data_IF_515135653228
#
_entry.id   IF_515135653228
#
_cell.length_a   1.000
_cell.length_b   1.000
_cell.length_c   1.000
_cell.angle_alpha   90.00
_cell.angle_beta   90.00
_cell.angle_gamma   90.00
#
_symmetry.space_group_name_H-M   'P 1'
#
loop_
_entity.id
_entity.type
_entity.pdbx_description
1 polymer ?
#
# COMPACT_ATOMS: atom_id res chain seq x y z
N UNK A 1 -37.14 39.60 -71.98
CA UNK A 1 -37.39 39.24 -70.45
C UNK A 1 -35.88 38.91 -69.90
N UNK A 2 -35.86 39.43 -69.39
CA UNK A 2 -34.13 39.47 -68.16
C UNK A 2 -33.72 38.49 -66.98
N UNK A 3 -33.11 38.01 -66.91
CA UNK A 3 -32.62 37.59 -65.33
C UNK A 3 -31.93 36.33 -65.10
N UNK A 4 -30.37 36.74 -64.95
CA UNK A 4 -29.33 36.37 -64.63
C UNK A 4 -29.24 35.11 -63.11
N UNK A 5 -28.27 35.18 -62.83
CA UNK A 5 -27.16 33.82 -61.81
C UNK A 5 -27.90 33.44 -60.67
N UNK A 6 -27.37 32.26 -60.45
CA UNK A 6 -26.38 31.80 -58.57
C UNK A 6 -27.14 31.03 -58.78
N UNK A 7 -26.36 29.94 -58.41
CA UNK A 7 -25.18 29.58 -57.15
C UNK A 7 -25.89 28.87 -56.06
N UNK A 8 -25.39 28.06 -55.20
CA UNK A 8 -25.93 26.85 -54.04
C UNK A 8 -25.44 25.45 -54.11
N UNK A 9 -24.63 24.50 -54.34
CA UNK A 9 -23.76 24.06 -53.04
C UNK A 9 -24.36 22.97 -52.67
N UNK A 10 -23.63 21.65 -53.17
CA UNK A 10 -24.07 20.62 -52.76
C UNK A 10 -23.29 20.25 -51.21
N UNK A 11 -24.61 19.50 -50.21
CA UNK A 11 -24.01 18.85 -49.35
C UNK A 11 -24.24 17.57 -49.20
N UNK A 12 -23.44 16.83 -49.41
CA UNK A 12 -23.13 15.25 -49.33
C UNK A 12 -23.01 15.14 -48.22
N UNK A 13 -23.55 14.84 -46.95
CA UNK A 13 -23.48 14.05 -45.97
C UNK A 13 -23.10 12.62 -45.75
N UNK A 14 -21.41 12.80 -45.82
CA UNK A 14 -21.19 11.45 -45.39
C UNK A 14 -21.13 11.22 -43.46
N UNK A 15 -22.32 10.19 -43.50
CA UNK A 15 -22.09 9.74 -41.96
C UNK A 15 -21.17 8.32 -41.46
N UNK A 16 -19.92 8.79 -41.20
CA UNK A 16 -19.31 7.70 -41.45
C UNK A 16 -19.69 7.58 -39.59
N UNK A 17 -20.30 6.31 -39.14
CA UNK A 17 -20.67 6.38 -37.93
C UNK A 17 -19.61 5.20 -37.35
N UNK A 18 -18.13 6.06 -37.09
CA UNK A 18 -17.00 5.02 -36.19
C UNK A 18 -17.56 4.66 -35.06
N UNK A 19 -18.29 3.61 -35.07
CA UNK A 19 -18.15 2.34 -34.08
C UNK A 19 -17.00 2.01 -33.48
N UNK A 20 -16.77 3.34 -32.33
CA UNK A 20 -15.88 3.02 -31.23
C UNK A 20 -16.19 1.70 -30.75
N UNK A 21 -16.32 0.93 -30.77
CA UNK A 21 -15.99 -0.58 -29.99
C UNK A 21 -14.64 -0.54 -29.63
N UNK A 22 -14.34 -0.49 -27.95
CA UNK A 22 -13.42 -0.44 -27.00
C UNK A 22 -12.99 -1.89 -27.61
N UNK A 23 -11.99 -1.96 -28.48
CA UNK A 23 -11.19 -3.06 -28.56
C UNK A 23 -10.34 -2.81 -26.92
N UNK A 24 -10.79 -4.12 -26.21
CA UNK A 24 -10.23 -4.12 -25.02
C UNK A 24 -8.47 -5.50 -25.75
N UNK A 25 -7.73 -4.40 -25.86
CA UNK A 25 -6.16 -4.86 -26.59
C UNK A 25 -5.83 -5.87 -25.36
N UNK A 26 -5.52 -7.11 -26.01
CA UNK A 26 -5.02 -8.20 -25.51
C UNK A 26 -3.54 -7.95 -24.54
N UNK A 27 -3.15 -7.38 -23.53
CA UNK A 27 -2.25 -6.98 -23.42
C UNK A 27 -1.89 -5.36 -21.85
N UNK A 28 -3.65 -5.36 -22.19
CA UNK A 28 -3.67 -4.01 -20.88
C UNK A 28 -3.62 -4.66 -19.78
N UNK A 29 -2.58 -4.27 -18.37
CA UNK A 29 -2.55 -5.00 -17.34
C UNK A 29 -3.76 -4.14 -16.57
N UNK A 30 -4.67 -4.60 -16.00
CA UNK A 30 -5.76 -4.17 -15.13
C UNK A 30 -5.41 -2.93 -14.20
N UNK A 31 -6.29 -2.04 -13.61
CA UNK A 31 -5.59 -0.99 -12.41
C UNK A 31 -5.80 -1.74 -10.49
N UNK A 32 -4.44 -1.82 -9.94
CA UNK A 32 -3.73 -2.71 -9.18
C UNK A 32 -4.92 -2.07 -8.20
N UNK A 33 -5.67 -3.62 -7.36
CA UNK A 33 -6.42 -3.19 -6.23
C UNK A 33 -5.86 -3.50 -4.89
N UNK A 34 -6.10 -2.30 -4.13
CA UNK A 34 -4.91 -2.14 -3.07
C UNK A 34 -6.40 -2.32 -1.49
N UNK A 35 -5.70 -3.32 -0.41
CA UNK A 35 -6.35 -3.68 0.19
C UNK A 35 -7.98 -2.06 1.03
N UNK A 36 -6.99 -1.01 0.84
CA UNK A 36 -7.87 0.28 1.36
C UNK A 36 -8.99 0.41 0.50
N UNK A 37 -9.38 0.13 -1.00
CA UNK A 37 -10.17 0.77 -1.64
C UNK A 37 -10.61 -0.33 -2.38
N UNK A 38 -12.37 0.10 -2.29
CA UNK A 38 -12.84 -0.96 -3.07
C UNK A 38 -12.70 0.04 -4.99
N UNK A 39 -11.56 1.01 -4.99
CA UNK A 39 -11.71 1.41 -6.18
C UNK A 39 -9.82 0.79 -6.82
N UNK A 40 -9.38 0.94 -8.40
CA UNK A 40 -8.18 0.73 -8.93
C UNK A 40 -7.50 1.40 -8.56
N UNK A 41 -6.45 1.55 -8.24
CA UNK A 41 -5.07 2.46 -8.44
C UNK A 41 -4.52 2.00 -9.48
N UNK A 42 -3.87 3.38 -10.87
CA UNK A 42 -3.27 2.88 -11.67
C UNK A 42 -1.62 4.05 -12.00
N UNK A 43 -0.37 3.62 -11.48
CA UNK A 43 0.37 3.99 -11.14
C UNK A 43 0.39 5.19 -12.31
N UNK A 44 0.73 6.75 -11.90
CA UNK A 44 -0.02 7.84 -12.17
C UNK A 44 1.04 8.85 -13.54
N UNK A 45 1.86 7.70 -13.70
CA UNK A 45 2.62 8.70 -14.62
C UNK A 45 3.05 7.89 -15.96
N UNK A 46 2.75 8.23 -17.39
CA UNK A 46 3.51 7.95 -18.60
C UNK A 46 4.74 7.35 -18.37
N UNK A 47 4.87 6.62 -19.30
CA UNK A 47 6.35 5.99 -19.37
C UNK A 47 7.24 6.09 -19.43
N UNK A 48 7.52 7.49 -20.09
CA UNK A 48 8.27 8.30 -20.10
C UNK A 48 8.91 9.11 -18.47
N UNK A 49 7.75 9.63 -17.86
CA UNK A 49 7.80 10.22 -16.41
C UNK A 49 8.53 8.81 -15.47
N UNK A 50 7.62 7.57 -15.99
CA UNK A 50 8.05 6.90 -14.89
C UNK A 50 9.44 6.24 -14.92
N UNK A 51 9.57 6.20 -16.07
CA UNK A 51 11.23 5.68 -15.89
C UNK A 51 12.24 6.72 -15.84
N UNK A 52 11.78 7.98 -15.69
CA UNK A 52 12.73 9.25 -15.44
C UNK A 52 12.64 9.37 -13.82
N UNK A 53 11.14 8.59 -13.35
CA UNK A 53 11.32 8.68 -11.75
C UNK A 53 12.45 7.56 -11.45
N UNK A 54 12.27 6.20 -12.08
CA UNK A 54 13.02 5.02 -11.33
C UNK A 54 14.91 5.62 -11.97
N UNK A 55 14.71 5.81 -12.76
CA UNK A 55 16.30 6.38 -13.07
C UNK A 55 16.38 7.24 -11.87
N UNK A 56 16.25 8.30 -10.98
CA UNK A 56 16.37 9.24 -10.28
C UNK A 56 16.07 8.84 -8.48
N UNK A 57 15.29 8.05 -8.28
CA UNK A 57 15.15 7.53 -7.09
C UNK A 57 15.85 6.89 -6.79
N UNK A 58 16.59 6.93 -5.27
CA UNK A 58 17.75 7.05 -5.09
C UNK A 58 17.64 5.98 -3.41
N UNK A 59 17.80 4.49 -3.81
CA UNK A 59 17.72 3.80 -2.63
C UNK A 59 16.13 3.43 -2.12
N UNK A 60 14.73 3.57 -2.67
CA UNK A 60 13.63 3.29 -2.09
C UNK A 60 12.61 2.38 -2.84
N UNK A 61 11.60 1.80 -2.13
CA UNK A 61 10.97 1.03 -2.68
C UNK A 61 9.67 1.92 -3.36
N UNK A 62 9.89 1.59 -4.55
CA UNK A 62 8.55 1.75 -5.51
C UNK A 62 7.48 0.99 -6.23
N UNK A 63 5.66 1.53 -6.61
CA UNK A 63 5.19 0.44 -7.36
C UNK A 63 5.89 0.83 -8.86
N UNK A 64 5.64 -0.30 -9.02
CA UNK A 64 6.46 -0.52 -10.88
C UNK A 64 5.38 -1.29 -11.55
N UNK A 65 4.35 -0.94 -12.80
CA UNK A 65 3.69 -1.82 -13.48
C UNK A 65 4.47 -2.17 -14.80
N UNK A 66 4.58 -3.97 -15.58
CA UNK A 66 4.75 -3.80 -16.74
C UNK A 66 3.64 -4.00 -17.71
N UNK A 67 3.76 -4.23 -18.76
CA UNK A 67 2.64 -4.88 -20.21
C UNK A 67 2.42 -6.18 -19.60
N UNK A 68 3.41 -6.86 -19.37
CA UNK A 68 3.51 -8.28 -19.10
C UNK A 68 4.26 -8.90 -17.46
N UNK A 69 3.84 -9.58 -17.02
CA UNK A 69 5.03 -10.12 -15.88
C UNK A 69 6.22 -10.17 -16.23
N UNK A 70 7.59 -9.49 -15.86
CA UNK A 70 8.83 -9.58 -16.88
C UNK A 70 9.09 -11.19 -16.08
N UNK A 71 9.70 -11.91 -17.16
CA UNK A 71 10.51 -13.16 -17.31
C UNK A 71 11.84 -12.91 -16.33
N UNK A 72 12.33 -14.52 -16.43
CA UNK A 72 13.60 -14.78 -15.64
C UNK A 72 14.94 -13.42 -16.33
N UNK A 73 15.14 -13.82 -17.51
CA UNK A 73 16.02 -12.86 -18.41
C UNK A 73 15.74 -11.52 -17.47
N UNK A 74 14.28 -10.98 -17.83
CA UNK A 74 14.00 -9.79 -17.45
C UNK A 74 14.26 -8.84 -16.49
N UNK A 75 13.97 -10.09 -15.22
CA UNK A 75 14.17 -9.97 -14.28
C UNK A 75 15.71 -9.33 -13.78
N UNK A 76 17.01 -10.46 -14.33
CA UNK A 76 17.80 -10.45 -13.99
C UNK A 76 18.80 -9.09 -14.90
N UNK A 77 17.97 -8.59 -15.89
CA UNK A 77 18.41 -7.24 -16.29
C UNK A 77 17.95 -6.26 -15.22
N UNK A 78 16.87 -6.08 -14.88
CA UNK A 78 16.12 -4.98 -14.29
C UNK A 78 17.81 -5.15 -12.52
N UNK A 79 17.30 -6.18 -12.28
CA UNK A 79 18.06 -6.43 -10.90
C UNK A 79 19.90 -5.99 -11.10
N UNK A 80 20.39 -6.05 -12.45
CA UNK A 80 21.96 -5.66 -12.69
C UNK A 80 21.96 -4.06 -12.92
N UNK A 81 21.02 -3.47 -13.24
CA UNK A 81 20.27 -2.25 -13.55
C UNK A 81 19.63 -1.37 -11.79
N UNK A 82 20.12 -2.46 -10.68
CA UNK A 82 19.56 -1.63 -9.66
C UNK A 82 17.94 -1.97 -9.50
N UNK A 83 17.25 -2.52 -10.08
CA UNK A 83 15.59 -2.74 -10.06
C UNK A 83 15.81 -3.69 -9.50
N UNK A 84 15.02 -4.32 -8.24
CA UNK A 84 14.85 -5.97 -7.48
C UNK A 84 13.29 -5.29 -7.76
N UNK A 85 12.61 -6.16 -8.38
CA UNK A 85 11.26 -6.61 -8.29
C UNK A 85 11.06 -7.69 -6.69
N UNK A 86 9.70 -6.99 -6.03
CA UNK A 86 9.73 -8.00 -5.05
C UNK A 86 7.88 -8.64 -4.99
N UNK A 87 7.15 -8.37 -4.04
CA UNK A 87 6.18 -8.66 -4.14
C UNK A 87 5.16 -8.57 -4.92
N UNK A 88 4.34 -9.36 -5.51
CA UNK A 88 3.46 -8.96 -6.64
C UNK A 88 2.20 -8.52 -6.13
N UNK A 89 1.97 -7.51 -6.52
CA UNK A 89 0.72 -6.64 -6.63
C UNK A 89 -0.89 -6.94 -7.43
N UNK A 90 -0.79 -7.40 -8.29
CA UNK A 90 -1.98 -8.28 -9.27
C UNK A 90 -1.50 -7.45 -10.30
N UNK A 91 -1.88 -7.51 -11.44
CA UNK A 91 -2.32 -6.36 -12.70
C UNK A 91 -0.72 -6.35 -13.31
N UNK A 92 0.59 -6.86 -13.31
CA UNK A 92 1.79 -6.91 -13.94
C UNK A 92 2.45 -6.02 -12.74
N UNK A 93 1.67 -5.62 -10.97
CA UNK A 93 2.94 -4.80 -10.91
C UNK A 93 2.92 -5.62 -9.52
N UNK A 94 3.90 -4.43 -9.14
CA UNK A 94 5.00 -5.21 -8.06
C UNK A 94 5.64 -3.93 -7.13
N UNK A 95 6.06 -4.38 -6.08
CA UNK A 95 6.47 -3.67 -4.86
C UNK A 95 8.00 -3.66 -5.70
N UNK A 96 9.13 -2.31 -6.01
CA UNK A 96 10.47 -2.80 -6.03
C UNK A 96 11.13 -2.14 -5.56
N UNK A 97 12.73 -2.77 -5.00
CA UNK A 97 13.34 -1.84 -4.58
C UNK A 97 14.18 -1.28 -5.32
N UNK A 98 14.52 0.19 -5.58
CA UNK A 98 15.39 0.77 -6.88
C UNK A 98 16.50 1.92 -6.35
N UNK A 99 17.75 1.15 -6.44
CA UNK A 99 18.63 1.50 -6.41
C UNK A 99 19.39 2.71 -7.45
N UNK A 100 18.40 3.65 -7.73
CA UNK A 100 18.59 4.10 -9.29
C UNK A 100 19.92 4.79 -9.69
N UNK A 101 20.54 4.11 -10.87
CA UNK A 101 21.32 4.04 -11.47
C UNK A 101 21.66 4.56 -13.14
N UNK A 102 22.07 5.32 -13.66
CA UNK A 102 22.44 5.84 -15.17
C UNK A 102 22.13 4.07 -15.92
N UNK A 103 20.78 4.38 -16.16
CA UNK A 103 20.31 3.18 -17.12
C UNK A 103 19.42 2.73 -16.63
N UNK A 104 18.60 2.84 -15.20
CA UNK A 104 17.83 1.91 -14.79
C UNK A 104 16.30 2.03 -15.62
N UNK A 105 15.77 3.72 -15.85
CA UNK A 105 14.80 3.94 -16.29
C UNK A 105 14.42 3.32 -18.16
N UNK A 106 15.77 3.24 -18.35
CA UNK A 106 15.74 2.70 -20.20
C UNK A 106 15.45 0.75 -20.23
N UNK A 107 16.44 0.75 -19.16
CA UNK A 107 15.75 -1.05 -18.50
C UNK A 107 14.80 -1.22 -18.37
N UNK A 108 14.72 -0.40 -17.40
CA UNK A 108 12.24 -0.67 -17.47
C UNK A 108 11.79 -0.28 -18.37
N UNK A 109 12.18 0.34 -19.23
CA UNK A 109 11.33 0.43 -20.94
C UNK A 109 11.37 -1.23 -21.57
N UNK A 110 12.91 -0.98 -21.75
CA UNK A 110 13.01 -1.85 -22.15
C UNK A 110 12.73 -3.68 -21.61
N UNK A 111 12.73 -3.97 -20.00
CA UNK A 111 11.52 -4.53 -19.68
C UNK A 111 9.81 -4.88 -20.08
N UNK A 112 9.36 -3.41 -20.43
CA UNK A 112 8.14 -3.11 -20.81
C UNK A 112 7.33 -2.47 -19.50
N UNK A 113 8.10 -1.52 -18.65
CA UNK A 113 7.39 -0.68 -18.09
C UNK A 113 6.61 0.43 -18.73
N UNK A 114 4.92 -0.18 -18.12
CA UNK A 114 4.05 0.96 -18.16
C UNK A 114 3.72 2.15 -17.34
N UNK A 115 4.21 2.09 -15.96
CA UNK A 115 4.22 3.18 -14.94
C UNK A 115 4.83 2.86 -13.96
N UNK A 116 5.07 3.69 -13.25
CA UNK A 116 5.94 3.73 -11.98
C UNK A 116 5.52 4.87 -10.89
N UNK A 117 5.35 4.85 -9.56
CA UNK A 117 4.69 5.77 -8.60
C UNK A 117 5.86 5.34 -7.38
N UNK A 118 6.32 6.24 -6.38
CA UNK A 118 6.53 6.23 -5.21
C UNK A 118 4.82 5.99 -4.46
N UNK A 119 5.16 5.15 -3.65
CA UNK A 119 4.43 3.99 -2.31
C UNK A 119 3.52 5.20 -1.84
N UNK A 120 2.17 5.47 -1.83
CA UNK A 120 1.69 6.37 -1.25
C UNK A 120 1.16 5.86 0.65
N UNK A 121 1.24 7.26 1.04
CA UNK A 121 0.58 6.98 2.30
C UNK A 121 -0.80 5.94 2.65
N UNK A 122 -1.44 6.45 1.70
CA UNK A 122 -3.10 5.49 1.86
C UNK A 122 -3.05 4.50 1.19
N UNK A 123 -2.24 4.11 0.83
CA UNK A 123 -1.69 2.54 0.48
C UNK A 123 -1.47 1.56 1.44
N UNK A 124 -1.07 2.06 2.58
CA UNK A 124 0.01 1.04 3.64
C UNK A 124 -0.75 1.58 5.04
N UNK A 125 -2.07 2.02 5.19
CA UNK A 125 -2.80 1.73 6.01
C UNK A 125 -4.34 0.94 6.27
N UNK A 126 -4.72 0.27 6.81
CA UNK A 126 -6.00 -0.14 6.89
C UNK A 126 -7.26 0.73 7.00
N UNK A 127 -8.01 1.03 6.27
CA UNK A 127 -9.19 2.07 6.34
C UNK A 127 -9.57 2.80 7.76
N UNK A 128 -9.50 1.85 8.60
CA UNK A 128 -9.66 2.29 9.99
C UNK A 128 -8.59 3.44 10.53
N UNK A 129 -7.57 2.72 10.40
CA UNK A 129 -6.35 3.65 11.24
C UNK A 129 -5.95 5.04 10.12
N UNK A 130 -6.46 4.54 8.78
CA UNK A 130 -6.69 5.80 7.78
C UNK A 130 -7.38 7.00 8.13
N UNK A 131 -8.29 6.47 8.51
CA UNK A 131 -9.19 7.57 9.44
C UNK A 131 -9.32 7.99 10.96
N UNK A 132 -7.97 7.48 11.46
CA UNK A 132 -7.34 7.68 12.46
C UNK A 132 -8.25 6.93 13.73
N UNK A 133 -8.83 5.99 13.25
CA UNK A 133 -9.93 4.69 14.21
C UNK A 133 -8.96 4.21 14.64
N UNK A 134 -8.22 3.59 16.22
CA UNK A 134 -8.06 2.39 16.67
C UNK A 134 -9.14 1.91 17.50
N UNK A 135 -9.17 0.15 17.16
CA UNK A 135 -10.19 -0.35 17.72
C UNK A 135 -9.89 -0.71 19.76
N UNK A 136 -10.92 -0.36 20.28
CA UNK A 136 -10.89 -0.70 21.59
C UNK A 136 -9.51 -1.88 22.26
N UNK A 137 -10.00 -2.64 21.24
CA UNK A 137 -9.23 -4.42 21.68
C UNK A 137 -7.47 -3.82 21.16
N UNK A 138 -7.21 -2.96 20.07
CA UNK A 138 -6.10 -2.70 20.03
C UNK A 138 -5.03 -1.85 20.42
N UNK A 139 -6.26 -0.70 21.86
CA UNK A 139 -5.68 0.23 22.28
C UNK A 139 -5.05 -0.53 23.39
N UNK A 140 -3.50 -0.10 23.94
CA UNK A 140 -3.15 -0.43 25.19
C UNK A 140 -3.03 0.27 26.09
N UNK A 141 -2.97 0.61 27.21
CA UNK A 141 -2.60 1.18 28.02
C UNK A 141 -0.65 1.19 28.56
N UNK A 142 -0.07 2.29 28.14
CA UNK A 142 1.22 2.15 28.54
C UNK A 142 2.30 1.74 28.88
N UNK A 143 1.75 1.61 30.40
CA UNK A 143 2.06 0.83 31.87
C UNK A 143 1.70 -0.46 31.66
N UNK A 144 1.04 -0.76 30.88
CA UNK A 144 0.81 -2.61 30.68
C UNK A 144 1.47 -2.75 29.15
N UNK A 145 2.00 -2.11 28.31
CA UNK A 145 2.59 -2.08 27.25
C UNK A 145 4.44 -2.00 27.44
N UNK A 146 4.82 -1.73 28.62
CA UNK A 146 6.24 -2.08 28.67
C UNK A 146 7.18 -1.17 27.79
N UNK A 147 6.44 0.20 27.17
CA UNK A 147 7.51 1.27 26.08
C UNK A 147 8.23 1.56 26.74
N UNK A 148 9.76 1.77 26.24
CA UNK A 148 10.82 2.45 26.39
C UNK A 148 10.40 3.71 26.69
N UNK A 149 11.08 4.17 27.90
CA UNK A 149 10.88 5.76 27.89
C UNK A 149 9.08 6.65 28.78
N UNK A 150 8.07 5.47 28.48
CA UNK A 150 7.16 5.84 28.88
C UNK A 150 6.88 6.62 30.47
N UNK A 151 7.34 5.83 31.15
CA UNK A 151 7.14 6.35 32.65
C UNK A 151 8.04 8.07 32.95
N UNK A 152 9.14 8.08 32.18
CA UNK A 152 9.94 9.21 32.12
C UNK A 152 9.20 10.12 31.49
N UNK A 153 8.46 10.08 29.94
CA UNK A 153 7.75 11.11 29.41
C UNK A 153 6.85 11.14 30.22
N UNK A 154 5.73 10.34 30.98
CA UNK A 154 4.57 10.71 31.83
C UNK A 154 5.16 11.82 33.11
N UNK A 155 6.46 11.55 33.62
CA UNK A 155 7.56 12.25 34.77
C UNK A 155 7.33 13.28 34.26
N UNK A 156 7.77 14.17 33.07
CA UNK A 156 8.00 15.40 31.77
C UNK A 156 6.96 15.83 32.16
N UNK A 157 5.63 15.69 31.54
CA UNK A 157 4.73 15.84 30.75
C UNK A 157 3.79 16.29 32.04
N UNK A 158 3.92 15.47 33.48
CA UNK A 158 3.21 16.05 34.62
C UNK A 158 4.09 16.92 35.60
N UNK A 159 5.43 17.00 35.48
CA UNK A 159 6.29 18.33 35.45
C UNK A 159 5.96 19.08 35.41
N UNK A 160 5.52 19.55 33.89
CA UNK A 160 5.05 20.40 32.64
C UNK A 160 3.56 21.37 33.33
N UNK A 161 3.12 20.55 34.29
CA UNK A 161 1.20 20.50 34.52
C UNK A 161 0.37 20.04 33.55
N UNK A 162 0.75 19.51 32.64
CA UNK A 162 0.19 19.52 31.36
C UNK A 162 -0.71 18.04 31.92
N UNK A 163 -2.44 17.64 31.52
CA UNK A 163 -2.48 16.52 31.92
C UNK A 163 -2.05 15.67 31.05
N UNK A 164 -1.49 14.95 31.82
CA UNK A 164 -0.76 13.46 30.89
C UNK A 164 -2.47 12.59 30.55
N UNK A 165 -2.91 12.80 29.06
CA UNK A 165 -3.39 11.73 28.60
C UNK A 165 -2.71 10.56 28.74
N UNK A 166 -3.37 9.39 28.75
CA UNK A 166 -3.01 8.07 29.28
C UNK A 166 -2.03 7.60 27.78
N UNK A 167 -1.01 7.61 27.49
CA UNK A 167 -0.17 7.37 26.60
C UNK A 167 -0.54 5.65 26.00
N UNK A 168 -1.52 5.71 25.46
CA UNK A 168 -1.90 5.04 24.26
C UNK A 168 -1.29 4.44 23.39
N UNK A 169 -0.92 3.11 23.46
CA UNK A 169 -0.26 2.12 22.65
C UNK A 169 -1.35 1.40 21.77
N UNK A 170 -0.55 1.61 20.39
CA UNK A 170 -1.33 1.01 19.28
C UNK A 170 -0.88 -0.41 19.42
N UNK A 171 -1.59 -1.48 19.21
CA UNK A 171 -0.82 -2.93 18.88
C UNK A 171 -1.70 -2.75 17.60
N UNK A 172 -0.82 -3.49 16.54
CA UNK A 172 -0.18 -3.49 14.88
C UNK A 172 0.25 -5.12 14.89
N UNK A 173 -0.57 -5.30 13.45
CA UNK A 173 -0.06 -6.00 12.44
C UNK A 173 0.84 -5.39 11.37
N UNK A 174 2.46 -5.04 11.13
CA UNK A 174 3.31 -4.53 10.45
C UNK A 174 3.53 -5.18 9.22
N UNK A 175 3.49 -5.31 8.50
CA UNK A 175 4.39 -6.26 7.16
C UNK A 175 5.25 -5.06 6.57
N UNK A 176 6.31 -5.54 6.41
CA UNK A 176 7.78 -4.79 5.73
C UNK A 176 7.98 -5.43 4.70
N UNK A 177 9.14 -4.39 3.37
CA UNK A 177 9.27 -5.23 2.58
C UNK A 177 10.26 -6.05 2.73
N UNK A 178 9.88 -7.15 1.81
CA UNK A 178 10.79 -8.37 1.66
C UNK A 178 12.52 -8.27 2.23
N UNK A 179 13.18 -7.73 1.71
CA UNK A 179 14.16 -7.18 1.90
C UNK A 179 14.50 -5.75 3.43
N UNK A 180 13.63 -6.01 4.46
CA UNK A 180 13.85 -5.46 5.35
C UNK A 180 13.72 -6.58 6.68
N UNK A 181 15.11 -6.65 7.00
CA UNK A 181 15.61 -7.41 8.48
C UNK A 181 14.60 -7.23 9.72
N UNK A 182 14.18 -8.24 9.56
CA UNK A 182 13.05 -8.22 10.83
C UNK A 182 13.55 -7.70 12.47
N UNK A 183 14.90 -8.75 12.47
CA UNK A 183 15.44 -8.30 13.83
C UNK A 183 16.60 -7.23 14.53
N UNK A 184 16.58 -6.73 13.38
CA UNK A 184 17.41 -5.42 13.13
C UNK A 184 16.82 -4.04 12.55
N UNK A 185 16.17 -4.24 11.13
CA UNK A 185 15.97 -2.81 10.72
C UNK A 185 14.51 -2.66 10.84
N UNK A 186 13.47 -3.64 10.80
CA UNK A 186 12.06 -3.35 11.87
C UNK A 186 12.55 -2.99 13.00
N UNK A 187 13.29 -2.98 13.85
CA UNK A 187 13.36 -2.77 15.41
C UNK A 187 13.83 -1.29 15.42
N UNK A 188 14.93 -1.39 14.56
CA UNK A 188 15.43 0.75 14.73
C UNK A 188 14.53 1.05 14.04
N UNK A 189 13.87 0.86 12.98
CA UNK A 189 12.70 1.88 12.79
C UNK A 189 11.32 2.01 13.18
N UNK A 190 11.05 0.99 13.90
CA UNK A 190 9.72 0.90 15.07
C UNK A 190 10.12 1.54 16.13
N UNK A 191 11.85 1.68 16.62
CA UNK A 191 12.27 2.31 17.47
C UNK A 191 12.35 3.64 17.68
N UNK A 192 12.47 4.25 16.53
CA UNK A 192 12.69 5.78 15.71
C UNK A 192 11.31 6.48 16.61
N UNK A 193 9.94 5.49 16.36
CA UNK A 193 8.83 6.04 16.47
C UNK A 193 8.22 6.11 17.90
N UNK A 194 9.34 5.49 18.90
CA UNK A 194 8.91 4.82 20.48
C UNK A 194 8.41 3.49 20.33
N UNK A 195 7.77 2.84 19.45
CA UNK A 195 7.05 1.43 19.32
C UNK A 195 8.76 0.30 19.84
N UNK A 196 7.89 -0.72 20.06
CA UNK A 196 8.59 -2.09 20.10
C UNK A 196 7.92 -3.08 19.32
N UNK A 197 8.88 -4.16 18.81
CA UNK A 197 8.57 -5.33 18.05
C UNK A 197 8.36 -6.09 19.10
N UNK A 198 6.81 -7.34 18.65
CA UNK A 198 6.74 -7.74 20.08
C UNK A 198 6.59 -9.08 19.38
N UNK A 199 6.37 -9.77 18.04
CA UNK A 199 6.60 -10.68 17.64
C UNK A 199 7.09 -10.52 16.23
N UNK A 200 8.11 -11.50 15.61
CA UNK A 200 7.92 -11.25 14.15
C UNK A 200 7.23 -12.11 13.61
N UNK A 201 6.45 -12.34 12.22
CA UNK A 201 5.95 -13.45 11.79
C UNK A 201 6.09 -13.49 10.01
N UNK A 202 7.56 -14.64 10.80
CA UNK A 202 8.41 -14.54 9.12
C UNK A 202 7.84 -14.70 7.82
N UNK A 203 6.95 -15.55 7.50
CA UNK A 203 6.45 -16.12 6.52
C UNK A 203 6.08 -14.99 5.66
N UNK A 204 5.46 -13.54 6.20
CA UNK A 204 5.43 -12.56 5.35
C UNK A 204 5.81 -11.37 5.64
N UNK A 205 6.90 -11.61 6.45
CA UNK A 205 7.76 -10.40 6.87
C UNK A 205 6.85 -9.28 7.33
N UNK A 206 6.33 -10.10 8.15
CA UNK A 206 5.76 -9.25 9.64
C UNK A 206 5.86 -9.15 10.77
N UNK A 207 5.56 -8.14 10.91
CA UNK A 207 5.38 -8.42 12.99
C UNK A 207 4.26 -7.70 13.30
N UNK A 208 4.06 -8.26 14.86
CA UNK A 208 3.04 -7.43 16.49
C UNK A 208 4.19 -6.34 16.51
N UNK A 209 3.53 -5.23 16.41
CA UNK A 209 4.23 -4.12 16.66
C UNK A 209 3.31 -3.18 17.78
N UNK A 210 4.15 -2.60 18.71
CA UNK A 210 3.17 -1.58 20.00
C UNK A 210 4.04 -0.27 19.34
N UNK A 211 2.89 0.47 18.80
CA UNK A 211 3.42 2.10 18.93
C UNK A 211 2.66 3.27 19.55
N UNK A 212 3.25 4.02 20.20
CA UNK A 212 2.45 5.10 20.60
C UNK A 212 0.98 5.56 19.26
N UNK A 213 0.23 6.11 19.62
CA UNK A 213 -1.10 5.47 18.84
C UNK A 213 -1.23 6.88 18.12
N UNK A 214 -0.64 8.18 18.35
CA UNK A 214 -0.61 9.49 17.93
C UNK A 214 0.49 9.01 16.82
N UNK A 215 1.30 8.43 16.44
CA UNK A 215 2.60 7.85 16.02
C UNK A 215 2.18 7.30 14.46
N UNK A 216 1.28 6.13 14.87
CA UNK A 216 0.98 5.14 13.43
C UNK A 216 0.66 5.82 11.92
N UNK A 217 0.11 7.66 12.13
CA UNK A 217 -0.12 7.63 11.05
C UNK A 217 1.48 7.67 10.28
N UNK A 218 2.42 8.70 10.97
CA UNK A 218 4.08 9.41 10.70
C UNK A 218 4.58 7.96 10.32
N UNK A 219 4.06 6.65 11.35
CA UNK A 219 5.22 5.54 10.85
C UNK A 219 4.88 4.81 9.58
N UNK A 220 3.94 4.89 9.63
CA UNK A 220 3.60 4.49 7.71
C UNK A 220 3.97 5.08 6.70
N UNK A 221 4.66 6.50 6.79
CA UNK A 221 5.40 7.17 5.82
C UNK A 221 6.50 6.29 5.58
N UNK A 222 7.25 5.32 7.12
CA UNK A 222 9.05 4.94 6.36
C UNK A 222 8.66 3.56 5.28
N UNK A 223 9.59 4.20 4.09
CA UNK A 223 9.96 3.01 3.14
C UNK A 223 10.16 1.72 3.44
N UNK A 224 10.45 1.14 4.45
CA UNK A 224 10.82 -0.03 5.09
C UNK A 224 9.17 -0.68 5.52
N UNK A 225 8.59 0.27 5.74
CA UNK A 225 7.19 -0.39 6.20
C UNK A 225 6.20 -0.67 4.46
N UNK A 226 5.60 -1.48 4.40
CA UNK A 226 4.82 -2.05 3.35
C UNK A 226 2.91 -1.92 3.65
N UNK A 227 2.27 -2.64 4.81
CA UNK A 227 1.15 -2.16 5.46
C UNK A 227 1.22 -2.00 6.67
N UNK A 228 0.47 -2.01 7.27
CA UNK A 228 -0.48 -1.52 8.79
C UNK A 228 -1.55 -1.44 8.52
N UNK A 229 -2.12 -2.33 9.65
CA UNK A 229 -3.53 -3.45 10.78
C UNK A 229 -3.28 -3.38 11.82
N UNK A 230 -4.56 -3.10 12.22
CA UNK A 230 -4.91 -3.06 13.29
C UNK A 230 -5.10 -4.59 13.41
N UNK A 231 -4.74 -5.33 14.62
CA UNK A 231 -4.72 -7.05 14.96
C UNK A 231 -6.15 -7.77 14.65
N UNK A 232 -6.23 -8.99 15.02
CA UNK A 232 -8.05 -9.35 15.18
C UNK A 232 -8.35 -9.08 16.37
N UNK A 233 -9.43 -8.74 16.34
CA UNK A 233 -10.55 -8.62 17.52
C UNK A 233 -10.00 -9.78 18.37
N UNK A 234 -10.34 -10.42 19.42
CA UNK A 234 -10.18 -11.14 20.04
C UNK A 234 -11.63 -12.30 20.04
N UNK A 235 -10.98 -13.21 20.38
CA UNK A 235 -12.56 -14.50 20.01
C UNK A 235 -13.18 -14.31 20.86
N UNK A 236 -14.51 -14.15 20.99
CA UNK A 236 -15.86 -13.92 21.70
C UNK A 236 -17.02 -15.24 21.95
N UNK A 237 -17.05 -15.16 22.35
CA UNK A 237 -18.17 -16.38 22.85
C UNK A 237 -19.30 -16.25 21.89
N UNK A 238 -19.28 -15.93 20.88
CA UNK A 238 -19.86 -16.10 19.66
C UNK A 238 -20.42 -17.31 18.89
N UNK A 239 -20.43 -17.97 19.64
CA UNK A 239 -20.75 -19.25 19.23
C UNK A 239 -22.80 -19.70 19.02
N UNK A 240 -23.65 -18.84 20.33
CA UNK A 240 -24.81 -18.82 20.45
C UNK A 240 -25.87 -19.20 18.99
N UNK A 241 -24.62 -18.46 18.11
CA UNK A 241 -25.74 -18.60 16.46
C UNK A 241 -25.85 -20.18 16.03
N UNK A 242 -25.09 -21.25 16.26
CA UNK A 242 -24.78 -22.41 16.06
C UNK A 242 -25.44 -23.02 16.83
N UNK A 243 -25.50 -22.76 17.94
CA UNK A 243 -26.43 -23.40 19.16
C UNK A 243 -27.85 -23.58 18.72
N UNK A 244 -28.63 -22.13 17.94
CA UNK A 244 -29.88 -21.78 17.59
C UNK A 244 -29.94 -22.70 16.18
N UNK A 245 -28.69 -22.36 15.57
CA UNK A 245 -29.13 -23.06 14.29
C UNK A 245 -29.21 -24.58 14.14
N UNK A 246 -28.58 -25.03 14.95
CA UNK A 246 -28.58 -26.53 15.16
C UNK A 246 -29.23 -27.55 15.67
N UNK A 247 -30.64 -26.11 16.68
CA UNK A 247 -31.85 -26.25 17.51
C UNK A 247 -31.14 -27.65 18.36
N UNK A 248 -30.04 -27.57 18.88
CA UNK A 248 -29.23 -28.03 19.93
C UNK A 248 -30.23 -28.15 21.42
N UNK A 249 -31.36 -27.30 21.62
CA UNK A 249 -32.49 -27.34 23.07
C UNK A 249 -33.28 -28.00 22.18
N UNK A 250 -33.79 -28.47 20.78
CA UNK A 250 -34.73 -29.47 21.10
C UNK A 250 -34.47 -30.55 20.77
N UNK A 251 -33.71 -30.84 20.98
CA UNK A 251 -33.30 -32.26 20.85
C UNK A 251 -32.98 -33.13 22.18
N UNK A 252 -33.23 -32.01 23.52
CA UNK A 252 -32.70 -32.39 24.87
C UNK A 252 -34.03 -32.37 25.54
N UNK A 253 -35.22 -31.66 25.01
CA UNK A 253 -36.39 -31.84 25.39
C UNK A 253 -37.52 -33.31 25.80
#
# INVERSE_FOLDING_TARGET
MMRCRDAILMIVALCVVIGRTPARAEGDPGAIRWKTQSGTARPAAEPAGSAALVTTTRDRHLVVQFNKVPGRAQRAALANQGITLQRYLGNNAFFARVKGRPGSGQAALAAGLRGASAIRHEWKLHPRLLRGELPDYARIPADIAGVPGAKERKREAEQRGQVTATEEVAALYVVFHPDVDLDTAAATVVGRYGGTVRSPIRSINAAVVWLPADRVQAFAEEDEVQWVEPPLPPLDVSNDSNRYITQADIVQA
#
